data_IF_099113203944
#
_entry.id   IF_099113203944
#
_cell.length_a   1.000
_cell.length_b   1.000
_cell.length_c   1.000
_cell.angle_alpha   90.00
_cell.angle_beta   90.00
_cell.angle_gamma   90.00
#
_symmetry.space_group_name_H-M   'P 1'
#
loop_
_entity.id
_entity.type
_entity.pdbx_description
1 polymer ?
#
# COMPACT_ATOMS: atom_id res chain seq x y z
N UNK A 1 -11.57 8.20 15.43
CA UNK A 1 -12.43 7.56 14.32
C UNK A 1 -11.58 6.59 13.60
N UNK A 2 -11.46 5.26 13.56
CA UNK A 2 -10.65 3.75 13.23
C UNK A 2 -11.44 3.74 12.29
N UNK A 3 -10.74 3.08 10.86
CA UNK A 3 -11.21 2.78 9.62
C UNK A 3 -10.27 1.42 9.27
N UNK A 4 -10.87 0.34 9.18
CA UNK A 4 -10.00 -1.23 8.59
C UNK A 4 -9.81 -0.58 7.24
N UNK A 5 -8.19 -1.33 7.23
CA UNK A 5 -7.48 -0.99 6.08
C UNK A 5 -7.09 -2.78 5.63
N UNK A 6 -7.47 -2.76 4.56
CA UNK A 6 -7.30 -3.91 3.43
C UNK A 6 -6.49 -3.68 2.70
N UNK A 7 -4.66 -3.74 2.98
CA UNK A 7 -4.06 -3.80 1.75
C UNK A 7 -3.97 -4.95 0.64
N UNK A 8 -3.71 -4.57 -0.75
CA UNK A 8 -4.11 -5.84 -1.31
C UNK A 8 -2.67 -5.56 -2.38
N UNK A 9 -2.12 -6.95 -2.40
CA UNK A 9 -0.86 -7.30 -3.14
C UNK A 9 -1.25 -8.14 -4.36
N UNK A 10 -0.24 -8.56 -5.01
CA UNK A 10 -0.33 -9.33 -6.52
C UNK A 10 -0.39 -11.01 -6.01
N UNK A 11 0.08 -11.11 -4.74
CA UNK A 11 -0.33 -12.82 -4.36
C UNK A 11 -1.29 -12.88 -3.64
N UNK A 12 -1.73 -11.89 -3.11
CA UNK A 12 -3.41 -12.12 -1.46
C UNK A 12 -3.06 -10.82 -1.05
N UNK A 13 -3.83 -10.66 0.44
CA UNK A 13 -4.22 -9.61 0.82
C UNK A 13 -3.51 -9.65 2.53
N UNK A 14 -2.85 -8.41 2.70
CA UNK A 14 -2.49 -8.33 3.76
C UNK A 14 -3.97 -7.34 5.33
N UNK A 15 -4.73 -7.73 5.44
CA UNK A 15 -6.16 -7.23 6.51
C UNK A 15 -7.11 -8.30 6.92
N UNK A 16 -8.42 -7.02 6.87
CA UNK A 16 -8.68 -6.22 6.97
C UNK A 16 -7.94 -5.75 8.83
N UNK A 17 -7.02 -4.73 9.14
CA UNK A 17 -6.84 -4.51 10.27
C UNK A 17 -6.90 -2.80 10.52
N UNK A 18 -7.63 -2.39 11.72
CA UNK A 18 -7.86 -0.93 12.30
C UNK A 18 -6.85 0.29 12.46
N UNK A 19 -6.88 1.29 11.68
CA UNK A 19 -6.21 1.81 12.08
C UNK A 19 -7.03 3.48 12.32
N UNK A 20 -5.98 4.19 13.01
CA UNK A 20 -6.83 5.59 12.93
C UNK A 20 -6.42 6.42 11.83
N UNK A 21 -7.72 7.36 11.08
CA UNK A 21 -8.01 8.11 10.26
C UNK A 21 -7.06 9.34 10.16
N UNK A 22 -6.50 10.23 11.84
CA UNK A 22 -5.44 11.39 11.26
C UNK A 22 -3.83 10.65 11.43
N UNK A 23 -3.91 9.01 11.18
CA UNK A 23 -2.60 8.81 10.48
C UNK A 23 -2.10 9.06 9.82
N UNK A 24 -0.55 9.47 9.03
CA UNK A 24 -0.16 9.79 7.74
C UNK A 24 -0.13 8.47 6.96
N UNK A 25 0.16 8.63 6.00
CA UNK A 25 0.05 7.36 4.78
C UNK A 25 1.46 6.79 5.35
N UNK A 26 2.86 7.47 5.79
CA UNK A 26 3.89 7.05 6.38
C UNK A 26 3.76 6.15 7.88
N UNK A 27 2.85 6.70 8.19
CA UNK A 27 2.65 5.82 9.70
C UNK A 27 1.72 4.59 9.51
N UNK A 28 0.78 4.52 7.71
CA UNK A 28 0.25 3.53 7.54
C UNK A 28 1.10 2.42 7.13
N UNK A 29 2.44 2.82 6.23
CA UNK A 29 3.50 1.96 5.52
C UNK A 29 3.91 1.73 6.59
N UNK A 30 4.35 1.80 7.97
CA UNK A 30 4.82 1.60 8.73
C UNK A 30 3.92 0.18 9.60
N UNK A 31 3.19 0.34 10.03
CA UNK A 31 2.27 -0.13 10.51
C UNK A 31 1.92 -1.57 9.53
N UNK A 32 2.05 -1.21 8.07
CA UNK A 32 2.36 -2.50 6.92
C UNK A 32 2.87 -3.04 7.46
N UNK A 33 4.06 -2.88 7.82
CA UNK A 33 5.44 -3.22 7.19
C UNK A 33 5.60 -4.12 8.31
N UNK A 34 5.32 -3.80 9.89
CA UNK A 34 4.97 -4.95 10.99
C UNK A 34 4.37 -5.96 11.12
N UNK A 35 3.21 -5.65 10.02
CA UNK A 35 2.09 -6.88 10.33
C UNK A 35 2.47 -7.81 8.85
N UNK A 36 3.44 -7.39 8.07
CA UNK A 36 3.98 -8.18 6.81
C UNK A 36 3.85 -9.54 7.13
N UNK A 37 3.15 -10.91 6.33
CA UNK A 37 3.66 -12.35 6.66
C UNK A 37 4.73 -12.46 6.44
N UNK A 38 5.28 -13.19 7.54
CA UNK A 38 6.49 -13.70 7.64
C UNK A 38 6.42 -14.86 7.01
N UNK A 39 5.30 -15.28 6.49
CA UNK A 39 5.15 -17.00 6.12
C UNK A 39 4.70 -16.78 4.98
N UNK A 40 4.66 -18.04 3.79
CA UNK A 40 3.64 -17.58 2.78
C UNK A 40 4.38 -17.26 1.33
N UNK A 41 3.66 -16.97 0.22
CA UNK A 41 4.06 -16.27 -0.78
C UNK A 41 4.30 -14.91 -0.88
N UNK A 42 3.41 -14.42 0.15
CA UNK A 42 3.71 -12.80 0.25
C UNK A 42 4.85 -12.30 1.16
N UNK A 43 5.81 -13.13 1.91
CA UNK A 43 6.87 -12.87 2.59
C UNK A 43 7.80 -12.36 1.63
N UNK A 44 7.56 -12.75 0.19
CA UNK A 44 9.22 -12.75 -1.11
C UNK A 44 8.49 -10.86 -1.39
N UNK A 45 7.37 -10.49 -1.29
CA UNK A 45 7.06 -9.17 -1.46
C UNK A 45 7.38 -8.34 -0.52
N UNK A 46 8.41 -8.84 0.66
CA UNK A 46 8.74 -8.06 1.87
C UNK A 46 9.44 -6.99 0.91
N UNK A 47 8.87 -5.50 1.41
CA UNK A 47 9.90 -4.49 1.38
C UNK A 47 10.89 -4.42 2.09
N UNK A 48 11.66 -3.80 2.27
CA UNK A 48 13.27 -3.75 2.87
C UNK A 48 12.79 -2.47 3.59
N UNK A 49 12.10 -1.10 3.08
CA UNK A 49 12.06 -0.81 4.24
C UNK A 49 10.46 0.26 3.73
N UNK A 50 9.93 1.02 4.71
CA UNK A 50 8.74 2.05 4.11
C UNK A 50 8.89 2.73 3.16
N UNK A 51 9.95 3.11 2.63
CA UNK A 51 10.28 4.33 1.43
C UNK A 51 10.16 3.33 0.28
N UNK A 52 10.05 1.61 0.07
CA UNK A 52 10.06 1.13 -1.07
C UNK A 52 8.85 0.78 -0.75
N UNK A 53 7.72 1.33 -0.11
CA UNK A 53 6.42 1.08 0.13
C UNK A 53 5.55 1.84 -0.90
N UNK A 54 4.72 1.88 -1.84
CA UNK A 54 3.94 2.85 -2.66
C UNK A 54 2.35 1.87 -2.01
N UNK A 55 2.05 2.64 -1.97
CA UNK A 55 0.47 2.80 -2.06
C UNK A 55 -0.30 3.27 -2.79
N UNK A 56 -1.31 2.79 -3.36
CA UNK A 56 -2.28 3.30 -4.55
C UNK A 56 -3.54 3.26 -4.20
N UNK A 57 -4.73 4.36 -4.19
CA UNK A 57 -5.69 4.20 -4.23
C UNK A 57 -6.14 5.03 -5.03
N UNK A 58 -7.50 4.33 -6.20
CA UNK A 58 -8.18 5.24 -7.49
C UNK A 58 -7.04 5.27 -8.24
N UNK A 59 -5.90 4.86 -8.41
CA UNK A 59 -5.31 5.04 -9.02
C UNK A 59 -4.22 5.97 -9.53
N UNK A 60 -4.14 6.99 -8.23
CA UNK A 60 -2.82 7.76 -7.79
C UNK A 60 -2.13 6.98 -6.78
N UNK A 61 -0.87 7.22 -6.69
CA UNK A 61 0.31 7.20 -5.99
C UNK A 61 -0.41 8.13 -4.50
N UNK A 62 0.02 7.54 -3.30
CA UNK A 62 -0.10 8.24 -2.16
C UNK A 62 1.26 8.78 -1.42
N UNK A 63 1.67 9.61 -1.23
CA UNK A 63 2.45 10.54 -0.39
C UNK A 63 2.45 10.41 0.67
N UNK A 64 3.82 10.22 1.32
CA UNK A 64 4.16 9.71 2.56
C UNK A 64 3.49 11.17 3.49
N UNK A 65 3.53 12.16 3.19
CA UNK A 65 3.17 13.43 3.73
C UNK A 65 1.42 13.70 3.83
N UNK A 66 0.70 12.91 3.17
CA UNK A 66 -0.97 13.04 3.01
C UNK A 66 -1.78 11.86 4.06
N UNK A 67 -2.24 12.97 4.88
CA UNK A 67 -3.15 11.71 6.01
C UNK A 67 -4.12 10.98 5.21
N UNK A 68 -4.55 10.32 5.84
CA UNK A 68 -5.16 8.63 5.74
C UNK A 68 -6.40 9.74 5.31
N UNK A 69 -7.16 10.53 6.34
CA UNK A 69 -8.51 11.04 6.10
C UNK A 69 -8.66 11.68 5.28
N UNK A 70 -7.87 12.74 4.21
CA UNK A 70 -7.78 13.32 3.10
C UNK A 70 -7.63 12.42 2.05
N UNK A 71 -7.00 11.24 2.32
CA UNK A 71 -6.94 10.45 1.13
C UNK A 71 -8.35 9.54 0.70
N UNK A 72 -9.10 9.58 1.88
CA UNK A 72 -10.20 8.73 2.34
C UNK A 72 -11.11 9.16 1.64
N UNK A 73 -11.41 10.93 2.39
CA UNK A 73 -12.69 11.83 1.84
C UNK A 73 -12.59 11.88 0.42
N UNK A 74 -11.81 11.97 -0.45
CA UNK A 74 -11.28 12.07 -1.76
C UNK A 74 -11.98 11.16 -2.31
N UNK A 75 -12.23 9.44 -1.80
CA UNK A 75 -12.38 8.22 -2.69
C UNK A 75 -13.12 7.50 -2.08
N UNK A 76 -13.60 7.92 -0.92
CA UNK A 76 -15.14 6.63 -0.18
C UNK A 76 -16.00 7.73 0.55
N UNK A 77 -17.11 7.41 0.57
CA UNK A 77 -18.13 7.45 1.54
C UNK A 77 -18.17 6.64 2.48
N UNK A 78 -18.25 7.17 3.70
CA UNK A 78 -18.26 6.78 5.16
C UNK A 78 -18.21 5.18 4.86
N UNK A 79 -17.79 4.42 4.65
CA UNK A 79 -17.06 2.99 3.94
C UNK A 79 -16.04 2.68 5.62
N UNK A 80 -16.53 1.14 6.08
CA UNK A 80 -15.85 0.40 7.25
C UNK A 80 -14.81 -0.44 6.81
N UNK A 81 -14.55 -0.08 5.53
CA UNK A 81 -13.48 -1.63 5.13
C UNK A 81 -12.77 -0.65 3.99
N UNK A 82 -11.52 -0.11 3.97
CA UNK A 82 -10.74 0.40 2.91
C UNK A 82 -9.64 -0.06 2.36
N UNK A 83 -9.98 -0.75 1.04
CA UNK A 83 -8.82 -1.34 -0.05
C UNK A 83 -7.82 -0.60 -0.52
N UNK A 84 -6.55 -0.82 -0.43
CA UNK A 84 -5.43 -0.17 -0.73
C UNK A 84 -4.70 -1.25 -1.58
N UNK A 85 -4.21 -1.06 -2.42
CA UNK A 85 -2.94 -1.61 -3.42
C UNK A 85 -1.93 -1.04 -3.35
N UNK A 86 -0.98 -2.26 -3.30
CA UNK A 86 0.30 -2.04 -2.25
C UNK A 86 1.48 -2.13 -3.44
N UNK A 87 2.02 -1.59 -3.96
CA UNK A 87 3.28 -2.25 -4.65
C UNK A 87 5.03 -1.95 -4.29
N UNK A 88 5.46 -3.07 -4.37
CA UNK A 88 6.93 -2.86 -3.46
C UNK A 88 7.78 -2.37 -4.87
N UNK A 89 8.82 -1.24 -4.55
CA UNK A 89 9.01 -0.73 -5.48
C UNK A 89 10.78 -1.84 -5.74
N UNK A 90 11.25 -2.74 -5.04
CA UNK A 90 12.35 -3.43 -5.86
C UNK A 90 11.57 -4.58 -6.82
N UNK A 91 10.69 -4.63 -6.49
CA UNK A 91 9.20 -5.68 -7.72
C UNK A 91 8.91 -4.43 -8.77
N UNK A 92 9.03 -3.48 -8.72
CA UNK A 92 8.60 -2.23 -9.83
C UNK A 92 9.75 -2.12 -10.80
N UNK A 93 10.84 -2.01 -10.02
CA UNK A 93 12.13 -1.85 -10.65
C UNK A 93 12.60 -3.05 -10.96
N UNK A 94 12.52 -4.23 -10.69
CA UNK A 94 12.85 -5.68 -10.92
C UNK A 94 12.18 -5.80 -12.58
N UNK A 95 10.59 -5.42 -12.44
CA UNK A 95 9.94 -5.91 -13.31
C UNK A 95 10.07 -4.73 -14.44
N UNK A 96 10.79 -3.52 -14.33
CA UNK A 96 10.97 -2.28 -15.24
C UNK A 96 12.18 -2.65 -15.74
N UNK A 97 12.97 -3.23 -15.43
CA UNK A 97 14.55 -3.91 -15.90
C UNK A 97 14.13 -5.12 -16.71
N UNK A 98 13.12 -6.08 -15.99
CA UNK A 98 13.04 -7.21 -16.93
C UNK A 98 11.43 -7.11 -17.96
N UNK A 99 11.63 -6.12 -18.21
CA UNK A 99 9.85 -5.88 -19.30
C UNK A 99 9.94 -4.52 -19.65
N UNK A 100 11.00 -3.69 -20.06
CA UNK A 100 11.63 -2.15 -20.14
C UNK A 100 10.20 -1.67 -21.46
N UNK A 101 10.05 -2.80 -22.24
CA UNK A 101 9.10 -2.04 -23.72
C UNK A 101 7.84 -1.81 -22.97
N UNK A 102 7.46 -2.73 -22.05
CA UNK A 102 5.80 -2.71 -21.53
C UNK A 102 5.93 -1.55 -20.52
N UNK A 103 6.74 -0.90 -20.04
CA UNK A 103 6.34 0.19 -19.02
C UNK A 103 7.20 1.44 -19.69
N UNK A 104 7.80 1.65 -20.65
CA UNK A 104 8.14 2.44 -21.44
C UNK A 104 6.86 3.80 -21.97
N UNK A 105 5.72 3.75 -20.99
CA UNK A 105 5.06 4.51 -22.23
C UNK A 105 3.83 4.82 -20.83
N UNK A 106 4.31 4.81 -19.75
CA UNK A 106 3.95 5.53 -18.68
C UNK A 106 4.33 6.41 -17.96
#
# INVERSE_FOLDING_TARGET
MSVDLRCRLTQGDIGPFPVARTLSVQGVKEQLLRRWPQEGPLRAEQPGSVADLKLIMGGKFLDNGDMLEDVLASHFGEGNVVTLHVVEHAWISGLINRFPSQFACW
#
